data_IF_035414403246
#
_entry.id   IF_035414403246
#
_cell.length_a   1.000
_cell.length_b   1.000
_cell.length_c   1.000
_cell.angle_alpha   90.00
_cell.angle_beta   90.00
_cell.angle_gamma   90.00
#
_symmetry.space_group_name_H-M   'P 1'
#
loop_
_entity.id
_entity.type
_entity.pdbx_description
1 polymer ?
#
# COMPACT_ATOMS: atom_id res chain seq x y z
N UNK A 1 26.62 12.57 1.33
CA UNK A 1 26.32 12.37 0.07
C UNK A 1 25.37 10.53 0.08
N UNK A 2 26.02 9.88 0.44
CA UNK A 2 25.77 8.72 0.30
C UNK A 2 24.28 8.03 0.91
N UNK A 3 23.61 8.69 2.05
CA UNK A 3 22.61 8.55 2.77
C UNK A 3 21.59 9.56 1.65
N UNK A 4 22.03 10.67 1.20
CA UNK A 4 20.84 11.35 0.56
C UNK A 4 20.73 10.34 -0.96
N UNK A 5 21.30 10.02 -1.30
CA UNK A 5 21.42 9.06 -2.51
C UNK A 5 20.24 8.10 -2.38
N UNK A 6 20.34 7.41 -0.99
CA UNK A 6 19.37 5.80 -0.61
C UNK A 6 18.12 6.56 -0.41
N UNK A 7 17.92 7.97 0.26
CA UNK A 7 17.00 8.41 0.42
C UNK A 7 16.28 8.78 -0.70
N UNK A 8 16.56 9.34 -2.04
CA UNK A 8 16.18 9.62 -3.00
C UNK A 8 15.48 8.23 -3.66
N UNK A 9 15.79 7.48 -3.43
CA UNK A 9 15.65 5.78 -4.55
C UNK A 9 14.64 5.73 -3.16
N UNK A 10 14.77 5.66 -2.06
CA UNK A 10 13.48 5.25 -1.51
C UNK A 10 11.89 6.29 -1.76
N UNK A 11 12.16 7.49 -1.66
CA UNK A 11 11.33 8.38 -1.72
C UNK A 11 10.67 7.96 -3.56
N UNK A 12 11.44 7.33 -4.71
CA UNK A 12 11.09 7.30 -5.82
C UNK A 12 10.91 5.70 -5.94
N UNK A 13 10.95 4.91 -5.34
CA UNK A 13 10.48 3.37 -5.48
C UNK A 13 8.92 4.10 -4.28
N UNK A 14 8.45 4.75 -3.83
CA UNK A 14 7.49 4.42 -2.73
C UNK A 14 6.91 5.64 -4.18
N UNK A 15 7.33 6.58 -4.51
CA UNK A 15 6.39 7.24 -5.47
C UNK A 15 5.61 6.60 -6.45
N UNK A 16 6.77 5.72 -7.06
CA UNK A 16 6.53 5.08 -7.95
C UNK A 16 5.06 4.01 -7.76
N UNK A 17 5.21 3.54 -6.24
CA UNK A 17 4.48 2.40 -6.13
C UNK A 17 3.20 3.16 -6.06
N UNK A 18 3.23 4.50 -5.39
CA UNK A 18 1.57 5.04 -5.37
C UNK A 18 1.50 5.49 -6.69
N UNK A 19 1.75 5.48 -7.85
CA UNK A 19 1.33 5.41 -9.41
C UNK A 19 0.94 4.35 -9.71
N UNK A 20 1.40 3.34 -9.49
CA UNK A 20 0.85 1.85 -10.00
C UNK A 20 -0.42 1.81 -9.03
N UNK A 21 -0.40 1.93 -7.91
CA UNK A 21 -1.45 1.49 -7.08
C UNK A 21 -2.60 2.70 -6.90
N UNK A 22 -2.52 4.29 -7.47
CA UNK A 22 -3.50 4.68 -8.44
C UNK A 22 -4.20 4.23 -9.45
N UNK A 23 -3.25 3.72 -10.28
CA UNK A 23 -3.98 3.02 -11.18
C UNK A 23 -4.60 1.94 -10.97
N UNK A 24 -4.25 1.06 -10.05
CA UNK A 24 -4.67 -0.08 -9.47
C UNK A 24 -6.33 0.15 -8.98
N UNK A 25 -6.53 1.26 -8.05
CA UNK A 25 -7.87 1.44 -7.78
C UNK A 25 -9.17 1.50 -9.03
N UNK A 26 -8.80 1.97 -10.37
CA UNK A 26 -9.08 1.77 -11.16
C UNK A 26 -9.67 0.17 -11.87
N UNK A 27 -8.51 -0.29 -11.72
CA UNK A 27 -8.68 -1.66 -12.00
C UNK A 27 -9.26 -2.68 -10.88
N UNK A 28 -9.22 -2.30 -9.64
CA UNK A 28 -9.93 -2.71 -8.53
C UNK A 28 -11.46 -2.45 -8.89
N UNK A 29 -11.73 -1.14 -9.07
CA UNK A 29 -13.27 -0.69 -9.41
C UNK A 29 -13.69 -1.76 -10.94
N UNK A 30 -13.05 -1.44 -11.94
CA UNK A 30 -13.84 -2.24 -12.98
C UNK A 30 -13.96 -3.92 -12.44
N UNK A 31 -13.13 -4.27 -11.74
CA UNK A 31 -12.85 -5.79 -11.02
C UNK A 31 -14.04 -6.07 -10.78
N UNK A 32 -14.65 -5.18 -9.78
CA UNK A 32 -16.53 -5.41 -9.31
C UNK A 32 -17.28 -5.53 -10.04
N UNK A 33 -17.37 -5.38 -11.22
CA UNK A 33 -17.87 -5.85 -12.41
C UNK A 33 -18.50 -6.89 -12.55
N UNK A 34 -17.24 -7.71 -13.22
CA UNK A 34 -16.75 -9.15 -13.44
C UNK A 34 -16.63 -10.08 -12.02
N UNK A 35 -15.99 -9.83 -10.92
CA UNK A 35 -16.00 -10.80 -9.74
C UNK A 35 -16.39 -10.19 -8.63
N UNK A 36 -16.73 -11.27 -7.35
CA UNK A 36 -16.54 -11.08 -6.34
C UNK A 36 -15.46 -10.29 -5.42
N UNK A 37 -15.29 -9.95 -4.65
CA UNK A 37 -14.41 -9.42 -4.03
C UNK A 37 -13.20 -10.32 -3.21
N UNK A 38 -13.19 -11.22 -2.65
CA UNK A 38 -12.63 -12.28 -2.49
C UNK A 38 -11.84 -13.22 -3.92
N UNK A 39 -12.65 -13.40 -4.92
CA UNK A 39 -11.94 -13.99 -5.81
C UNK A 39 -11.60 -13.42 -6.83
N UNK A 40 -11.70 -11.71 -6.89
CA UNK A 40 -10.22 -11.15 -7.61
C UNK A 40 -9.22 -10.80 -6.98
N UNK A 41 -9.34 -10.63 -5.03
CA UNK A 41 -8.11 -10.60 -4.56
C UNK A 41 -7.34 -11.89 -4.38
N UNK A 42 -8.25 -12.67 -4.65
CA UNK A 42 -7.41 -14.18 -4.69
C UNK A 42 -6.49 -14.51 -5.76
N UNK A 43 -7.05 -13.87 -6.74
CA UNK A 43 -6.60 -13.97 -8.66
C UNK A 43 -5.24 -13.01 -8.48
N UNK A 44 -5.34 -11.99 -7.84
CA UNK A 44 -4.67 -10.89 -8.16
C UNK A 44 -3.23 -11.47 -7.15
N UNK A 45 -3.66 -11.57 -6.08
CA UNK A 45 -2.71 -11.94 -5.24
C UNK A 45 -1.78 -13.02 -5.30
N UNK A 46 -2.47 -14.18 -5.98
CA UNK A 46 -1.67 -15.31 -6.48
C UNK A 46 -0.84 -15.05 -7.79
N UNK A 47 -1.15 -14.47 -8.62
CA UNK A 47 -0.77 -14.07 -9.56
C UNK A 47 0.30 -13.10 -9.42
N UNK A 48 0.37 -12.40 -8.45
CA UNK A 48 1.34 -11.52 -7.85
C UNK A 48 2.66 -12.03 -7.60
N UNK A 49 2.22 -13.37 -6.50
CA UNK A 49 3.22 -14.29 -6.09
C UNK A 49 3.68 -14.91 -7.06
N UNK A 50 3.45 -15.62 -8.07
CA UNK A 50 3.85 -16.40 -9.32
C UNK A 50 4.70 -15.52 -10.13
N UNK A 51 4.28 -13.96 -10.12
CA UNK A 51 5.40 -13.55 -11.22
C UNK A 51 7.11 -12.87 -10.08
N UNK A 52 6.85 -13.11 -9.15
CA UNK A 52 8.03 -12.52 -8.05
C UNK A 52 8.83 -13.77 -8.20
N UNK A 53 8.51 -15.04 -8.50
CA UNK A 53 9.46 -16.48 -8.70
C UNK A 53 10.49 -15.76 -9.63
N UNK A 54 10.16 -15.90 -10.77
CA UNK A 54 11.37 -15.30 -11.74
C UNK A 54 12.11 -14.64 -11.42
N UNK A 55 11.66 -13.16 -10.80
CA UNK A 55 12.49 -11.98 -10.36
C UNK A 55 13.70 -12.57 -9.32
N UNK A 56 12.67 -13.19 -8.48
CA UNK A 56 13.68 -13.70 -7.21
C UNK A 56 14.84 -14.86 -7.87
N UNK A 57 14.53 -15.63 -9.00
CA UNK A 57 15.48 -16.49 -9.25
C UNK A 57 16.70 -15.62 -9.78
N UNK A 58 15.98 -14.54 -11.04
CA UNK A 58 16.93 -13.49 -12.05
C UNK A 58 17.91 -12.51 -10.54
N UNK A 59 17.21 -12.17 -9.55
CA UNK A 59 18.12 -11.22 -8.71
C UNK A 59 19.07 -12.31 -7.62
N UNK A 60 18.70 -13.43 -7.54
CA UNK A 60 19.74 -14.76 -6.72
C UNK A 60 21.20 -14.98 -7.63
N UNK A 61 20.67 -15.43 -9.23
CA UNK A 61 21.43 -15.14 -10.15
C UNK A 61 22.77 -13.83 -10.45
N UNK A 62 21.91 -12.96 -9.93
CA UNK A 62 22.82 -11.80 -10.30
C UNK A 62 23.34 -11.33 -8.61
N UNK A 63 23.28 -12.01 -7.60
CA UNK A 63 24.19 -11.87 -6.00
C UNK A 63 23.45 -10.40 -5.56
N UNK A 64 22.21 -10.16 -6.13
CA UNK A 64 21.91 -8.51 -5.80
C UNK A 64 20.92 -9.30 -4.26
N UNK A 65 20.26 -10.28 -4.01
CA UNK A 65 19.19 -10.79 -3.51
C UNK A 65 20.02 -10.73 -1.93
N UNK A 66 18.98 -10.51 -1.15
CA UNK A 66 19.33 -11.31 0.62
C UNK A 66 18.93 -12.48 1.08
N UNK A 67 19.51 -13.05 0.03
CA UNK A 67 18.75 -15.19 0.10
C UNK A 67 19.36 -15.64 1.62
N UNK A 68 18.22 -16.27 2.12
CA UNK A 68 18.81 -16.41 3.36
C UNK A 68 19.61 -17.79 3.51
N UNK A 69 20.23 -17.81 4.26
CA UNK A 69 21.39 -18.94 4.36
C UNK A 69 21.29 -19.65 4.97
N UNK A 70 21.02 -19.38 6.33
CA UNK A 70 21.02 -20.22 7.61
C UNK A 70 19.58 -20.75 7.67
N UNK A 71 19.83 -21.89 8.54
CA UNK A 71 17.97 -22.23 8.66
C UNK A 71 17.00 -21.46 9.94
N UNK A 72 17.64 -20.60 10.98
CA UNK A 72 17.11 -19.29 11.57
C UNK A 72 16.88 -18.20 9.94
N UNK A 73 17.50 -17.45 9.99
CA UNK A 73 17.51 -16.84 8.61
C UNK A 73 16.16 -17.37 7.48
N UNK A 74 16.05 -18.49 7.17
CA UNK A 74 15.08 -18.95 6.28
C UNK A 74 13.81 -18.99 6.86
N UNK A 75 13.68 -19.60 8.40
CA UNK A 75 12.35 -19.35 9.33
C UNK A 75 12.00 -17.95 9.21
N UNK A 76 13.23 -17.15 9.80
CA UNK A 76 12.34 -15.81 9.65
C UNK A 76 12.42 -14.94 8.74
N UNK A 77 12.65 -15.45 7.82
CA UNK A 77 11.93 -15.21 6.43
C UNK A 77 10.00 -15.31 6.30
N UNK A 78 10.44 -16.97 6.37
CA UNK A 78 8.55 -17.19 5.83
C UNK A 78 8.14 -16.54 7.61
N UNK A 79 8.02 -16.50 8.49
CA UNK A 79 7.72 -16.10 9.86
C UNK A 79 6.91 -14.88 9.49
N UNK A 80 8.22 -13.64 8.46
CA UNK A 80 7.79 -12.50 8.45
C UNK A 80 7.05 -12.29 7.43
N UNK A 81 7.17 -12.75 6.43
CA UNK A 81 6.50 -13.30 5.05
C UNK A 81 4.62 -13.58 5.45
N UNK A 82 4.75 -14.82 6.32
CA UNK A 82 3.08 -14.79 6.96
C UNK A 82 2.31 -14.04 7.78
N UNK A 83 3.04 -13.07 8.55
CA UNK A 83 2.81 -12.07 9.13
C UNK A 83 2.11 -10.98 8.33
N UNK A 84 3.08 -10.53 7.68
CA UNK A 84 2.92 -9.93 6.38
C UNK A 84 1.93 -9.85 5.53
N UNK A 85 1.37 -11.12 5.30
CA UNK A 85 0.55 -11.74 4.35
C UNK A 85 -0.97 -11.68 4.86
N UNK A 86 -1.35 -11.96 6.60
CA UNK A 86 -2.10 -12.17 7.33
C UNK A 86 -2.85 -10.69 7.46
N UNK A 87 -1.65 -9.70 7.86
CA UNK A 87 -1.88 -8.19 7.63
C UNK A 87 -2.73 -7.67 5.88
N UNK A 88 -1.92 -7.92 5.27
CA UNK A 88 -2.07 -7.46 4.25
C UNK A 88 -3.62 -7.70 3.57
N UNK A 89 -3.93 -9.65 3.70
CA UNK A 89 -4.83 -9.83 4.03
C UNK A 89 -6.10 -9.24 4.52
N UNK A 90 -5.89 -8.73 5.63
CA UNK A 90 -6.97 -8.04 6.32
C UNK A 90 -7.06 -6.95 5.78
N UNK A 91 -6.43 -5.80 5.30
CA UNK A 91 -6.31 -4.69 4.86
C UNK A 91 -7.06 -4.51 3.63
N UNK A 92 -6.96 -5.44 2.30
CA UNK A 92 -7.53 -5.64 1.40
C UNK A 92 -9.13 -6.42 1.43
N UNK A 93 -8.94 -7.03 2.16
CA UNK A 93 -10.48 -7.50 1.96
C UNK A 93 -11.10 -6.57 2.84
N UNK A 94 -10.77 -5.92 3.64
CA UNK A 94 -11.46 -4.79 4.80
C UNK A 94 -11.89 -3.83 3.80
N UNK A 95 -11.22 -3.70 2.54
CA UNK A 95 -11.10 -2.31 1.65
C UNK A 95 -12.00 -3.17 0.69
N UNK A 96 -12.00 -3.94 0.36
CA UNK A 96 -12.57 -4.40 -1.29
C UNK A 96 -13.95 -4.96 -0.70
N UNK A 97 -14.49 -5.48 0.78
CA UNK A 97 -15.90 -5.53 0.74
C UNK A 97 -16.18 -4.49 1.43
N UNK A 98 -15.51 -3.23 1.78
CA UNK A 98 -15.88 -1.72 1.74
C UNK A 98 -16.22 -0.94 0.82
N UNK A 99 -15.26 -1.08 -0.44
CA UNK A 99 -15.98 -0.56 -1.87
C UNK A 99 -17.60 -1.10 -2.31
N UNK A 100 -18.06 -2.17 -1.69
CA UNK A 100 -19.80 -2.49 -2.20
C UNK A 100 -20.42 -1.65 -1.87
N UNK A 101 -20.08 -1.14 -0.70
CA UNK A 101 -20.85 0.12 0.53
C UNK A 101 -20.58 1.21 0.32
N UNK A 102 -19.54 1.42 -0.30
CA UNK A 102 -19.26 3.44 -0.34
C UNK A 102 -18.63 3.66 -1.62
N UNK A 103 -18.49 4.80 -2.18
CA UNK A 103 -17.73 5.57 -2.90
C UNK A 103 -15.95 4.76 -3.31
N UNK A 104 -15.47 4.78 -4.20
CA UNK A 104 -13.79 4.74 -4.64
C UNK A 104 -13.32 6.22 -3.68
N UNK A 105 -14.18 7.42 -4.13
CA UNK A 105 -13.16 8.36 -3.19
C UNK A 105 -13.53 8.44 -1.86
N UNK A 106 -14.45 8.24 -1.52
CA UNK A 106 -14.43 8.40 0.49
C UNK A 106 -13.47 6.67 0.88
N UNK A 107 -13.64 5.91 -0.15
CA UNK A 107 -12.62 4.69 0.49
C UNK A 107 -11.33 4.93 0.23
N UNK A 108 -10.57 5.68 -0.69
CA UNK A 108 -9.39 6.13 -0.73
C UNK A 108 -9.18 7.74 0.53
N UNK A 109 -10.05 8.25 0.38
CA UNK A 109 -9.76 9.20 1.69
C UNK A 109 -9.72 8.37 3.09
N UNK A 110 -10.47 7.21 3.31
CA UNK A 110 -10.40 6.71 4.85
C UNK A 110 -9.06 5.98 4.83
N UNK A 111 -8.85 5.08 3.70
CA UNK A 111 -7.29 3.96 3.70
C UNK A 111 -6.48 5.04 4.27
N UNK A 112 -6.35 6.15 3.90
CA UNK A 112 -5.45 6.75 3.37
C UNK A 112 -5.11 7.50 4.89
N UNK A 113 -6.37 7.34 5.87
CA UNK A 113 -6.04 8.29 7.30
C UNK A 113 -4.88 7.15 7.65
N UNK A 114 -4.50 6.53 7.42
CA UNK A 114 -2.81 5.98 7.88
C UNK A 114 -1.90 6.67 7.99
N UNK A 115 -2.30 8.28 7.22
CA UNK A 115 -0.92 8.86 7.52
C UNK A 115 -1.20 9.61 8.46
N UNK A 116 -2.21 9.82 9.43
CA UNK A 116 -2.30 9.72 10.66
C UNK A 116 -1.80 8.91 12.42
N UNK A 117 -2.71 7.76 11.66
CA UNK A 117 -2.32 6.44 12.74
C UNK A 117 -1.00 6.22 12.76
N UNK A 118 -0.13 5.98 11.84
CA UNK A 118 1.50 5.75 12.08
C UNK A 118 2.06 6.73 12.68
N UNK A 119 2.20 7.82 12.52
CA UNK A 119 2.67 9.16 13.29
C UNK A 119 2.18 8.81 14.94
N UNK A 120 0.89 8.67 15.29
CA UNK A 120 0.41 8.36 16.29
C UNK A 120 0.35 7.02 16.93
N UNK A 121 0.48 6.36 16.21
CA UNK A 121 1.23 4.53 16.86
C UNK A 121 2.66 4.81 16.79
N UNK A 122 3.27 5.59 16.65
CA UNK A 122 4.90 5.96 16.44
C UNK A 122 5.17 6.44 18.07
N UNK A 123 4.18 7.58 18.56
CA UNK A 123 4.65 8.22 19.65
C UNK A 123 4.07 7.12 20.56
N UNK A 124 3.16 6.53 20.82
CA UNK A 124 2.74 5.37 21.95
C UNK A 124 4.07 4.44 21.96
N UNK A 125 5.05 4.29 20.59
CA UNK A 125 6.29 3.34 20.85
C UNK A 125 7.42 4.33 20.82
N UNK A 126 7.35 5.32 21.79
CA UNK A 126 8.38 6.49 21.96
C UNK A 126 9.07 7.41 20.75
N UNK A 127 9.15 6.86 19.65
CA UNK A 127 9.21 7.62 17.96
C UNK A 127 8.26 9.34 18.10
N UNK A 128 9.19 9.89 17.53
CA UNK A 128 8.98 11.65 17.64
C UNK A 128 9.22 11.68 16.26
N UNK A 129 7.99 12.59 15.53
CA UNK A 129 7.63 13.05 14.16
C UNK A 129 8.36 14.34 14.18
N UNK A 130 9.03 15.21 13.58
CA UNK A 130 9.17 16.21 13.30
C UNK A 130 8.09 17.31 13.29
N UNK A 131 8.23 18.60 13.58
CA UNK A 131 6.72 19.44 13.82
C UNK A 131 6.73 19.14 12.56
N UNK A 132 7.10 20.03 11.43
CA UNK A 132 7.20 20.41 9.99
C UNK A 132 6.01 18.97 9.37
N UNK A 133 6.76 17.90 9.82
CA UNK A 133 6.06 16.36 9.34
C UNK A 133 4.17 16.78 9.82
N UNK A 134 4.18 16.74 10.87
CA UNK A 134 2.90 16.99 11.64
C UNK A 134 2.19 18.38 10.13
N UNK A 135 2.91 19.23 10.42
CA UNK A 135 2.22 20.05 9.05
C UNK A 135 1.90 19.30 8.23
N UNK A 136 3.05 18.78 7.13
CA UNK A 136 2.61 18.06 6.01
C UNK A 136 1.51 16.80 5.85
N UNK A 137 0.91 16.29 7.27
CA UNK A 137 0.40 15.17 7.73
C UNK A 137 -1.82 16.09 7.33
N UNK A 138 -1.37 16.98 8.01
CA UNK A 138 -2.55 18.34 7.63
C UNK A 138 -2.60 18.88 7.04
N UNK A 139 -1.74 19.22 6.01
CA UNK A 139 -1.79 19.60 4.62
C UNK A 139 -2.57 18.55 3.38
N UNK A 140 -1.96 16.96 3.86
CA UNK A 140 -2.07 15.83 3.29
C UNK A 140 -3.81 15.85 3.62
N UNK A 141 -4.36 15.34 4.81
CA UNK A 141 -5.51 15.33 5.03
C UNK A 141 -6.57 16.05 4.10
N UNK A 142 -5.77 17.41 4.73
CA UNK A 142 -7.12 18.44 3.67
C UNK A 142 -6.77 18.49 2.38
N UNK A 143 -6.13 17.89 1.91
CA UNK A 143 -6.18 17.71 0.17
C UNK A 143 -6.99 16.24 0.21
N UNK A 144 -6.61 15.22 0.94
CA UNK A 144 -7.53 13.71 0.82
C UNK A 144 -8.90 13.96 0.91
N UNK A 145 -9.13 15.43 1.92
CA UNK A 145 -10.94 15.38 2.30
C UNK A 145 -11.32 16.34 0.96
N UNK A 146 -10.19 16.85 -0.04
CA UNK A 146 -11.17 17.46 -1.30
C UNK A 146 -11.12 16.78 -2.31
N UNK A 147 -10.11 15.38 -2.08
CA UNK A 147 -10.65 14.26 -3.15
C UNK A 147 -11.30 13.50 -2.94
N UNK A 148 -12.02 13.32 -1.95
CA UNK A 148 -12.85 12.61 -1.24
C UNK A 148 -14.65 12.91 -2.33
N UNK A 149 -14.74 13.28 -2.59
CA UNK A 149 -16.05 13.74 -3.49
C UNK A 149 -16.99 13.56 -3.17
N UNK A 150 -17.52 13.75 -1.62
CA UNK A 150 -18.48 13.80 -0.19
C UNK A 150 -18.35 14.09 0.47
N UNK A 151 -19.38 14.73 0.71
CA UNK A 151 -19.38 15.74 1.95
C UNK A 151 -20.74 14.55 3.01
N UNK A 152 -20.82 13.89 2.81
CA UNK A 152 -21.67 12.70 3.39
C UNK A 152 -20.65 11.88 4.52
N UNK A 153 -20.48 11.73 5.55
CA UNK A 153 -19.88 11.00 6.53
C UNK A 153 -20.53 10.38 7.58
N UNK A 154 -21.46 9.91 7.17
CA UNK A 154 -22.66 9.24 7.57
C UNK A 154 -21.42 7.40 7.77
N UNK A 155 -21.70 7.30 9.10
CA UNK A 155 -20.77 5.96 9.61
C UNK A 155 -21.20 4.84 9.09
N UNK A 156 -21.56 4.55 7.76
CA UNK A 156 -22.27 3.06 7.56
C UNK A 156 -21.08 2.00 7.61
N UNK A 157 -21.55 0.60 7.05
CA UNK A 157 -20.71 -0.28 6.80
C UNK A 157 -19.70 -0.15 6.28
N UNK A 158 -19.66 0.35 4.76
CA UNK A 158 -18.43 0.45 3.89
C UNK A 158 -17.18 1.47 4.46
N UNK A 159 -17.89 2.37 5.45
CA UNK A 159 -16.75 3.27 6.33
C UNK A 159 -15.95 2.55 7.08
N UNK A 160 -16.91 1.82 7.98
CA UNK A 160 -16.69 1.17 8.90
C UNK A 160 -15.39 0.28 8.59
N UNK A 161 -15.71 -0.47 7.63
CA UNK A 161 -14.72 -1.57 6.99
C UNK A 161 -13.67 -0.82 6.40
N UNK A 162 -13.46 0.48 5.66
CA UNK A 162 -12.60 1.16 5.25
C UNK A 162 -11.54 1.68 6.23
N UNK A 163 -12.20 2.42 7.26
CA UNK A 163 -11.52 2.69 8.85
C UNK A 163 -10.84 1.17 9.15
N UNK A 164 -11.28 0.37 9.12
CA UNK A 164 -10.57 -1.06 9.41
C UNK A 164 -9.30 -1.77 8.82
N UNK A 165 -9.51 -1.03 7.37
CA UNK A 165 -8.66 -1.29 6.44
C UNK A 165 -7.36 -0.37 6.60
N UNK A 166 -7.62 1.22 6.80
CA UNK A 166 -6.59 2.16 7.30
C UNK A 166 -5.82 1.59 8.68
N UNK A 167 -6.39 0.85 9.25
CA UNK A 167 -5.89 0.48 10.94
C UNK A 167 -4.54 -0.09 10.21
N UNK A 168 -5.31 -1.49 9.74
CA UNK A 168 -4.50 -2.59 8.94
C UNK A 168 -3.33 -2.35 7.94
N UNK A 169 -3.85 -1.58 7.46
CA UNK A 169 -2.27 -0.56 6.77
C UNK A 169 -1.35 -0.10 7.32
N UNK A 170 -1.54 0.14 8.65
CA UNK A 170 -0.55 1.11 9.54
C UNK A 170 -0.10 0.26 10.19
N UNK A 171 -0.92 -1.19 10.94
CA UNK A 171 0.20 -1.82 10.91
C UNK A 171 1.02 -2.63 9.90
N UNK A 172 0.67 -2.87 8.63
CA UNK A 172 1.84 -3.20 7.66
C UNK A 172 2.70 -2.24 7.96
N UNK A 173 2.56 -0.95 7.66
CA UNK A 173 3.91 0.14 7.37
C UNK A 173 4.53 -0.20 8.42
N UNK A 174 4.20 -0.03 9.97
CA UNK A 174 5.07 -0.56 10.97
C UNK A 174 5.82 -1.51 10.75
N UNK A 175 4.96 -2.61 10.78
CA UNK A 175 5.80 -3.94 10.63
C UNK A 175 6.98 -4.02 9.75
N UNK A 176 6.62 -3.49 8.31
CA UNK A 176 7.38 -3.65 6.88
C UNK A 176 8.65 -2.54 7.54
N UNK A 177 8.79 -1.69 8.80
CA UNK A 177 9.42 -0.59 8.77
C UNK A 177 10.75 -1.57 9.71
N UNK A 178 10.01 -1.73 11.46
CA UNK A 178 10.52 -3.12 11.75
C UNK A 178 11.63 -4.24 11.12
N UNK A 179 11.30 -4.65 9.97
CA UNK A 179 11.74 -5.82 9.22
C UNK A 179 12.06 -5.64 8.00
N UNK A 180 12.30 -4.82 7.10
CA UNK A 180 12.75 -4.77 5.88
C UNK A 180 14.30 -4.72 5.64
N UNK A 181 15.18 -4.28 6.57
CA UNK A 181 16.37 -4.69 6.83
C UNK A 181 17.01 -5.45 7.08
N UNK A 182 15.99 -6.95 7.48
CA UNK A 182 16.81 -7.68 7.85
C UNK A 182 16.42 -9.20 6.91
N UNK A 183 15.12 -8.86 6.08
CA UNK A 183 14.63 -10.22 5.29
C UNK A 183 15.04 -9.43 3.71
N UNK A 184 15.33 -10.34 2.83
CA UNK A 184 14.96 -10.63 1.28
C UNK A 184 13.43 -9.55 1.09
N UNK A 185 13.56 -8.36 0.54
CA UNK A 185 12.36 -7.65 0.28
C UNK A 185 11.56 -8.43 -0.93
N UNK A 186 12.01 -8.73 -1.60
CA UNK A 186 11.22 -9.60 -2.72
C UNK A 186 10.38 -10.88 -2.68
N UNK A 187 11.28 -11.53 -1.51
CA UNK A 187 10.86 -12.72 -1.14
C UNK A 187 9.99 -12.41 0.19
N UNK A 188 9.70 -11.78 0.80
CA UNK A 188 8.92 -10.81 1.69
C UNK A 188 7.74 -10.74 1.08
N UNK A 189 7.41 -10.00 0.12
CA UNK A 189 6.59 -9.71 -0.89
C UNK A 189 5.57 -10.68 -1.98
N UNK A 190 6.59 -11.96 -2.05
CA UNK A 190 6.15 -13.15 -2.73
C UNK A 190 5.67 -13.74 -2.19
N UNK A 191 6.02 -14.06 -0.41
CA UNK A 191 5.04 -15.01 -0.12
C UNK A 191 4.24 -14.20 1.17
N UNK A 192 4.28 -12.69 1.20
CA UNK A 192 3.11 -12.07 1.41
C UNK A 192 1.93 -12.43 0.65
N UNK A 193 2.39 -12.32 -0.24
CA UNK A 193 0.82 -12.41 -1.14
C UNK A 193 0.47 -13.42 -2.26
N UNK A 194 1.50 -14.63 -1.75
CA UNK A 194 1.24 -15.96 -1.34
C UNK A 194 0.29 -16.67 -0.33
N UNK A 195 0.24 -15.93 1.08
CA UNK A 195 -0.58 -16.15 2.42
C UNK A 195 -1.78 -15.56 1.95
N UNK A 196 -1.26 -14.38 1.23
CA UNK A 196 -3.14 -13.38 0.93
C UNK A 196 -4.02 -14.18 0.32
N UNK A 197 -2.96 -14.54 -0.82
CA UNK A 197 -4.13 -14.92 -2.10
C UNK A 197 -4.52 -16.40 -1.60
N UNK A 198 -4.09 -16.93 -0.73
CA UNK A 198 -4.69 -18.59 -0.08
C UNK A 198 -5.45 -18.35 0.54
N UNK A 199 -5.82 -17.20 1.80
CA UNK A 199 -6.36 -16.99 2.93
C UNK A 199 -8.22 -16.33 1.94
N UNK A 200 -7.44 -15.81 0.86
CA UNK A 200 -8.24 -14.98 0.08
C UNK A 200 -9.27 -16.05 -0.80
N UNK A 201 -8.59 -17.37 -1.27
CA UNK A 201 -9.42 -18.23 -2.54
C UNK A 201 -10.13 -18.87 -0.90
N UNK A 202 -9.58 -19.82 0.12
CA UNK A 202 -10.30 -20.14 1.17
C UNK A 202 -11.47 -19.11 1.25
N UNK A 203 -11.42 -17.89 1.49
CA UNK A 203 -13.47 -17.22 1.52
C UNK A 203 -14.11 -17.17 0.31
N UNK A 204 -13.11 -17.27 -1.05
CA UNK A 204 -13.85 -16.92 -1.96
C UNK A 204 -14.75 -18.07 -2.38
N UNK A 205 -14.43 -19.63 -1.82
CA UNK A 205 -14.72 -20.97 -1.88
C UNK A 205 -15.81 -20.91 -0.97
N UNK A 206 -15.79 -20.20 0.45
CA UNK A 206 -16.77 -20.43 1.66
C UNK A 206 -17.97 -19.47 1.41
N UNK A 207 -17.61 -18.48 0.75
CA UNK A 207 -18.79 -17.80 0.54
C UNK A 207 -18.99 -17.08 -0.55
N UNK A 208 -18.64 -17.29 -1.64
CA UNK A 208 -18.92 -16.69 -3.62
C UNK A 208 -18.77 -17.89 -3.90
N UNK A 209 -19.05 -17.73 -4.89
CA UNK A 209 -18.98 -19.24 -6.00
C UNK A 209 -18.24 -18.41 -7.39
N UNK A 210 -16.86 -18.83 -7.11
CA UNK A 210 -15.90 -18.65 -8.06
C UNK A 210 -16.37 -19.70 -9.57
N UNK A 211 -16.09 -18.51 -10.41
CA UNK A 211 -16.26 -19.41 -11.90
C UNK A 211 -15.14 -18.92 -12.85
N UNK A 212 -14.36 -19.98 -13.45
CA UNK A 212 -13.37 -19.76 -14.29
C UNK A 212 -13.56 -18.66 -15.55
N UNK A 213 -14.93 -18.84 -15.76
CA UNK A 213 -15.04 -18.04 -17.07
C UNK A 213 -15.23 -16.24 -16.55
N UNK A 214 -15.26 -15.99 -15.68
CA UNK A 214 -15.44 -14.21 -15.24
C UNK A 214 -14.35 -14.32 -14.44
N UNK A 215 -13.33 -14.81 -13.82
CA UNK A 215 -12.14 -14.83 -13.93
C UNK A 215 -11.20 -14.65 -15.40
N UNK A 216 -11.33 -15.00 -16.09
CA UNK A 216 -11.14 -14.88 -17.59
C UNK A 216 -10.87 -13.93 -18.26
N UNK A 217 -12.57 -13.49 -18.13
CA UNK A 217 -13.43 -12.11 -18.33
C UNK A 217 -12.53 -11.21 -17.88
N UNK A 218 -11.90 -11.14 -16.77
CA UNK A 218 -11.66 -10.10 -15.63
C UNK A 218 -10.09 -10.17 -15.73
N UNK A 219 -9.30 -10.36 -17.12
CA UNK A 219 -8.04 -11.13 -17.01
C UNK A 219 -6.76 -9.20 -16.72
N UNK A 220 -7.75 -7.86 -17.92
CA UNK A 220 -7.17 -6.68 -18.12
C UNK A 220 -6.94 -6.49 -16.44
N UNK A 221 -8.07 -6.57 -15.97
CA UNK A 221 -7.94 -5.82 -14.60
C UNK A 221 -7.36 -6.50 -13.39
N UNK A 222 -7.19 -8.10 -13.37
CA UNK A 222 -6.71 -9.24 -12.65
C UNK A 222 -4.87 -8.87 -12.83
N UNK A 223 -5.37 -9.29 -14.52
CA UNK A 223 -3.28 -8.78 -14.76
C UNK A 223 -2.73 -7.71 -14.20
N UNK A 224 -3.27 -6.13 -14.35
CA UNK A 224 -2.83 -5.22 -13.87
C UNK A 224 -2.77 -5.05 -12.84
N UNK A 225 -4.11 -5.23 -11.57
CA UNK A 225 -3.58 -5.73 -10.21
C UNK A 225 -2.30 -7.02 -9.40
N UNK A 226 -2.84 -7.71 -10.66
CA UNK A 226 -1.51 -8.69 -10.14
C UNK A 226 0.30 -8.47 -10.41
N UNK A 227 0.31 -8.25 -11.83
CA UNK A 227 1.61 -8.03 -11.86
C UNK A 227 2.22 -6.31 -11.11
N UNK A 228 1.39 -5.55 -11.91
CA UNK A 228 1.60 -4.32 -11.02
C UNK A 228 1.41 -3.74 -9.74
N UNK A 229 0.39 -4.12 -9.27
CA UNK A 229 -0.05 -3.66 -7.86
C UNK A 229 0.41 -4.70 -6.70
N UNK A 230 0.07 -5.50 -6.83
CA UNK A 230 0.61 -6.96 -6.13
C UNK A 230 1.91 -7.33 -5.86
N UNK A 231 2.48 -7.40 -7.53
CA UNK A 231 3.71 -7.62 -7.67
C UNK A 231 4.91 -6.79 -7.79
N UNK A 232 5.06 -5.67 -7.99
CA UNK A 232 5.74 -4.59 -8.40
C UNK A 232 5.55 -3.59 -7.12
N UNK A 233 4.03 -3.06 -7.06
CA UNK A 233 3.78 -1.46 -6.14
C UNK A 233 4.35 -2.27 -4.85
N UNK A 234 4.05 -3.45 -4.19
CA UNK A 234 3.98 -3.69 -2.71
C UNK A 234 5.31 -3.95 -2.56
N UNK A 235 6.47 -4.22 -3.54
CA UNK A 235 7.82 -4.85 -3.35
C UNK A 235 8.86 -3.40 -3.36
N UNK A 236 8.00 -2.34 -4.20
CA UNK A 236 8.65 -1.39 -3.81
C UNK A 236 8.37 -0.52 -2.82
N UNK A 237 7.26 -0.74 -1.89
CA UNK A 237 6.88 -0.38 -0.91
C UNK A 237 7.66 -0.83 0.03
N UNK A 238 8.18 -2.31 -0.27
CA UNK A 238 8.92 -2.81 1.31
C UNK A 238 10.47 -2.67 0.85
N UNK A 239 11.01 -2.43 -0.03
CA UNK A 239 12.42 -1.91 -0.07
C UNK A 239 12.53 -0.31 0.09
N UNK A 240 11.53 0.50 -0.84
CA UNK A 240 11.62 2.07 0.27
C UNK A 240 11.47 2.65 1.50
N UNK A 241 10.47 1.39 1.86
CA UNK A 241 10.85 1.92 3.41
C UNK A 241 11.84 1.05 4.30
N UNK A 242 12.83 0.75 3.12
CA UNK A 242 14.23 0.68 4.22
C UNK A 242 15.11 1.36 3.98
N UNK A 243 14.74 2.50 3.09
CA UNK A 243 15.28 3.90 3.62
C UNK A 243 14.50 5.12 3.59
N UNK A 244 13.70 4.90 3.90
CA UNK A 244 12.21 6.20 4.48
C UNK A 244 11.78 5.86 5.80
N UNK A 245 11.46 7.34 6.79
CA UNK A 245 10.84 7.02 7.95
C UNK A 245 9.36 6.48 7.38
N UNK A 246 8.67 5.87 8.31
CA UNK A 246 7.67 5.37 8.39
C UNK A 246 6.17 6.51 7.73
N UNK A 247 6.36 7.61 8.56
CA UNK A 247 5.46 8.77 8.41
C UNK A 247 5.88 9.23 6.49
N UNK A 248 6.91 9.76 6.74
CA UNK A 248 7.30 10.46 5.10
C UNK A 248 6.43 9.04 4.32
N UNK A 249 7.41 7.85 4.37
CA UNK A 249 6.70 6.64 3.62
C UNK A 249 5.18 6.99 3.02
N UNK A 250 4.07 6.81 4.61
CA UNK A 250 3.09 6.84 4.30
C UNK A 250 2.48 7.77 3.44
N UNK A 251 2.93 9.15 3.75
CA UNK A 251 2.74 10.48 3.32
C UNK A 251 2.67 10.53 1.67
N UNK A 252 3.94 9.39 1.26
CA UNK A 252 4.35 9.73 -0.35
C UNK A 252 3.44 8.38 -0.86
N UNK A 253 3.14 7.34 0.02
CA UNK A 253 2.22 6.07 -0.67
C UNK A 253 0.82 6.70 -0.75
N UNK A 254 0.19 8.19 0.21
CA UNK A 254 -1.27 8.23 -0.14
C UNK A 254 -1.46 9.11 -1.52
N UNK A 255 0.00 9.49 -2.20
CA UNK A 255 -0.17 9.91 -3.22
C UNK A 255 -1.19 9.49 -4.45
N UNK A 256 -1.38 8.08 -3.86
CA UNK A 256 -1.93 6.87 -4.88
C UNK A 256 -3.76 7.73 -4.99
N UNK A 257 -4.29 8.16 -3.85
CA UNK A 257 -5.14 8.77 -4.05
C UNK A 257 -5.15 9.96 -4.87
N UNK A 258 -3.95 10.87 -4.70
CA UNK A 258 -3.87 11.51 -6.50
C UNK A 258 -3.62 11.21 -7.85
N UNK A 259 -2.82 10.22 -7.63
CA UNK A 259 -3.12 8.99 -9.10
C UNK A 259 -4.01 8.62 -9.25
N UNK A 260 -5.00 8.33 -8.34
CA UNK A 260 -6.17 7.06 -8.66
C UNK A 260 -7.30 8.68 -9.46
N UNK A 261 -7.59 9.80 -8.94
CA UNK A 261 -8.27 10.94 -9.41
C UNK A 261 -7.58 11.21 -11.09
N UNK A 262 -6.05 11.02 -11.17
CA UNK A 262 -5.58 11.51 -12.31
C UNK A 262 -5.56 10.56 -13.20
N UNK A 263 -5.43 9.33 -13.42
CA UNK A 263 -5.93 8.29 -14.06
C UNK A 263 -7.45 8.07 -14.33
N UNK A 264 -8.00 8.15 -13.16
CA UNK A 264 -9.79 8.15 -13.71
C UNK A 264 -9.80 9.44 -14.48
N UNK A 265 -9.31 10.47 -14.58
CA UNK A 265 -9.23 11.48 -15.61
C UNK A 265 -9.29 11.18 -16.65
N UNK A 266 -7.65 10.28 -17.08
CA UNK A 266 -7.24 10.45 -18.23
C UNK A 266 -7.93 8.69 -18.59
N UNK A 267 -8.09 8.03 -17.78
CA UNK A 267 -8.83 6.33 -18.80
C UNK A 267 -10.04 6.19 -18.52
N UNK A 268 -10.98 6.70 -17.77
CA UNK A 268 -12.25 6.55 -17.30
C UNK A 268 -12.72 8.12 -17.93
N UNK A 269 -11.58 9.32 -18.54
CA UNK A 269 -12.46 10.24 -18.81
C UNK A 269 -13.46 10.88 -17.88
N UNK A 270 -13.48 10.78 -16.52
CA UNK A 270 -13.77 11.26 -15.19
C UNK A 270 -13.91 12.73 -15.28
N UNK A 271 -14.42 13.90 -15.00
CA UNK A 271 -14.27 15.07 -14.74
C UNK A 271 -13.28 15.49 -14.27
N UNK A 272 -11.76 16.36 -14.09
CA UNK A 272 -11.45 16.90 -13.10
C UNK A 272 -11.82 18.09 -13.03
N UNK A 273 -12.30 18.54 -11.56
CA UNK A 273 -12.83 19.76 -10.95
C UNK A 273 -12.03 20.12 -10.32
N UNK A 274 -11.87 21.73 -9.89
CA UNK A 274 -11.17 22.60 -9.26
C UNK A 274 -10.72 22.08 -8.33
N UNK A 275 -12.07 21.37 -7.54
CA UNK A 275 -11.86 21.59 -5.99
C UNK A 275 -10.86 20.01 -5.60
N UNK A 276 -10.62 19.22 -6.99
CA UNK A 276 -10.12 17.94 -6.66
C UNK A 276 -8.33 18.47 -7.44
N UNK A 277 -8.17 19.54 -8.06
CA UNK A 277 -7.05 19.88 -8.58
C UNK A 277 -6.53 20.48 -7.12
N UNK A 278 -6.83 21.53 -6.49
CA UNK A 278 -6.86 22.02 -5.45
C UNK A 278 -6.28 21.04 -4.00
N UNK A 279 -6.77 19.97 -4.02
CA UNK A 279 -6.62 18.61 -3.78
C UNK A 279 -5.36 17.79 -3.95
N UNK A 280 -5.15 17.84 -5.23
CA UNK A 280 -3.96 16.87 -5.87
C UNK A 280 -2.60 18.09 -5.10
N UNK A 281 -3.06 19.27 -5.59
CA UNK A 281 -2.27 20.46 -5.07
C UNK A 281 -1.67 20.54 -2.97
N UNK A 282 -2.37 20.23 -2.57
CA UNK A 282 -2.36 20.30 -0.42
C UNK A 282 -1.74 18.79 -0.69
N UNK A 283 -1.59 17.85 -1.29
CA UNK A 283 -1.25 16.09 -1.07
C UNK A 283 -0.10 16.25 -1.43
N UNK A 284 0.80 16.97 -2.48
CA UNK A 284 1.92 17.41 -3.12
C UNK A 284 2.64 18.18 -1.73
N UNK A 285 2.07 19.29 -1.59
CA UNK A 285 2.89 20.55 -1.26
C UNK A 285 2.74 19.70 0.55
N UNK A 286 2.04 18.69 0.60
CA UNK A 286 2.20 17.76 2.49
C UNK A 286 3.52 17.37 2.00
N UNK A 287 3.72 16.22 1.18
CA UNK A 287 4.81 15.61 0.84
C UNK A 287 5.79 16.32 1.01
N UNK A 288 6.06 17.26 -0.11
CA UNK A 288 7.38 18.22 -0.23
C UNK A 288 7.79 19.04 0.94
N UNK A 289 6.81 19.48 1.62
CA UNK A 289 7.12 19.40 3.37
C UNK A 289 7.80 18.86 3.68
N UNK A 290 7.69 17.39 3.53
CA UNK A 290 8.01 16.21 4.94
C UNK A 290 9.02 15.64 4.32
N UNK A 291 9.65 15.75 2.94
CA UNK A 291 11.14 16.14 2.81
C UNK A 291 12.38 17.03 3.05
N UNK A 292 11.88 17.88 4.05
CA UNK A 292 12.85 19.19 4.43
C UNK A 292 13.40 18.70 5.46
N UNK A 293 14.69 18.69 4.88
CA UNK A 293 15.89 17.92 5.89
C UNK A 293 15.91 18.63 7.23
N UNK A 294 15.73 18.14 8.25
CA UNK A 294 15.62 18.37 9.96
C UNK A 294 17.41 17.74 10.61
N UNK A 295 17.27 18.22 11.30
CA UNK A 295 18.79 17.57 12.58
C UNK A 295 17.96 16.17 12.81
N UNK A 296 18.71 15.00 12.28
CA UNK A 296 18.58 13.88 12.63
C UNK A 296 18.63 14.14 14.20
N UNK A 297 17.15 13.48 15.29
CA UNK A 297 17.29 13.13 16.10
C UNK A 297 18.43 12.72 16.92
N UNK A 298 19.20 13.15 17.86
CA UNK A 298 20.32 12.49 18.70
C UNK A 298 19.60 10.72 19.18
N UNK A 299 20.45 10.12 18.20
CA UNK A 299 20.65 8.57 19.01
C UNK A 299 21.15 8.78 20.38
N UNK A 300 19.45 8.60 21.23
CA UNK A 300 20.52 8.44 22.77
C UNK A 300 21.28 6.95 22.72
N UNK A 301 22.51 7.16 22.69
CA UNK A 301 23.11 6.22 23.37
C UNK A 301 22.62 5.29 24.27
N UNK A 302 22.13 4.84 23.99
CA UNK A 302 21.62 3.16 25.67
C UNK A 302 23.29 3.34 26.34
N UNK A 303 23.38 3.64 27.11
CA UNK A 303 24.67 3.41 28.33
C UNK A 303 24.12 1.84 28.56
#
# INVERSE_FOLDING_TARGET
GFRLSKRWIGNGLLLLGAMIWGAAFVAQSVGMDYLEPFTFQASRCLLGAVVLLPVIAVMDRKGVSRRPVTREAKKKQLLYGFLCGVIIFAACSLQQCGLLYTTPGKSGFLTSLYIILVPLAGLLFGRRVKPWVWGSVVLALVGLYLLCGSTDFSLGAGELLTLGCAVAFCCHILVIDKITGQVDGVRLSCTQFFVCGCLSLICAFLWETPRWENILACWIPIGYAGIFSSGIGYTFQIIGQAYTEPTVASLLMSLESVFSVIFGWLILRQRLTPTELLGCLLVFSGVLLSQVPGKAPKLQESH
#
